data_IF_667475119847
#
_entry.id   IF_667475119847
#
_cell.length_a   1.000
_cell.length_b   1.000
_cell.length_c   1.000
_cell.angle_alpha   90.00
_cell.angle_beta   90.00
_cell.angle_gamma   90.00
#
_symmetry.space_group_name_H-M   'P 1'
#
loop_
_entity.id
_entity.type
_entity.pdbx_description
1 polymer ?
#
# COMPACT_ATOMS: atom_id res chain seq x y z
N UNK A 1 -26.52 16.60 -2.35
CA UNK A 1 -27.51 15.75 -1.99
C UNK A 1 -26.98 14.50 -1.52
N UNK A 2 -26.78 14.25 -0.39
CA UNK A 2 -25.77 12.73 0.15
C UNK A 2 -26.27 11.62 -0.56
N UNK A 3 -27.74 11.30 -1.02
CA UNK A 3 -28.17 9.71 -1.73
C UNK A 3 -27.55 9.75 -3.00
N UNK A 4 -27.56 11.11 -4.06
CA UNK A 4 -26.65 10.97 -5.08
C UNK A 4 -25.32 11.01 -5.00
N UNK A 5 -24.99 11.80 -3.71
CA UNK A 5 -23.04 11.18 -3.73
C UNK A 5 -22.86 9.78 -3.44
N UNK A 6 -23.51 9.19 -2.56
CA UNK A 6 -23.26 7.45 -2.47
C UNK A 6 -23.58 6.77 -3.65
N UNK A 7 -24.70 7.12 -4.41
CA UNK A 7 -24.94 6.17 -6.04
C UNK A 7 -23.68 6.63 -6.65
N UNK A 8 -22.84 7.54 -6.86
CA UNK A 8 -22.12 8.18 -7.95
C UNK A 8 -20.95 7.59 -7.14
N UNK A 9 -20.33 7.83 -5.66
CA UNK A 9 -19.03 6.83 -5.23
C UNK A 9 -19.56 5.30 -5.48
N UNK A 10 -20.16 4.39 -5.33
CA UNK A 10 -21.08 3.27 -5.87
C UNK A 10 -20.68 3.24 -7.05
N UNK A 11 -20.91 3.25 -8.23
CA UNK A 11 -20.90 3.80 -9.26
C UNK A 11 -19.25 3.34 -10.22
N UNK A 12 -18.34 4.45 -9.28
CA UNK A 12 -17.27 4.85 -9.41
C UNK A 12 -15.99 3.81 -8.96
N UNK A 13 -16.58 3.43 -7.54
CA UNK A 13 -16.10 1.90 -6.87
C UNK A 13 -16.61 0.46 -7.90
N UNK A 14 -17.58 -0.01 -8.00
CA UNK A 14 -17.92 -0.66 -9.19
C UNK A 14 -16.79 -0.57 -10.50
N UNK A 15 -17.01 0.80 -11.19
CA UNK A 15 -15.71 0.75 -12.07
C UNK A 15 -14.32 0.35 -12.25
N UNK A 16 -14.05 1.27 -11.07
CA UNK A 16 -12.35 0.99 -10.74
C UNK A 16 -11.94 -0.38 -10.39
N UNK A 17 -12.95 -1.03 -9.87
CA UNK A 17 -12.84 -2.77 -9.17
C UNK A 17 -12.84 -4.08 -10.62
N UNK A 18 -14.12 -3.71 -11.18
CA UNK A 18 -14.29 -3.94 -12.63
C UNK A 18 -13.38 -3.94 -13.45
N UNK A 19 -12.31 -3.26 -13.79
CA UNK A 19 -11.05 -2.28 -14.48
C UNK A 19 -9.96 -3.39 -13.33
N UNK A 20 -9.82 -3.12 -12.69
CA UNK A 20 -8.85 -4.01 -12.14
C UNK A 20 -8.63 -5.79 -11.95
N UNK A 21 -9.89 -6.36 -11.83
CA UNK A 21 -10.11 -7.60 -11.82
C UNK A 21 -9.80 -8.05 -13.81
N UNK A 22 -9.88 -7.46 -14.60
CA UNK A 22 -9.27 -7.71 -15.96
C UNK A 22 -7.75 -7.72 -15.41
N UNK A 23 -7.33 -7.21 -15.17
CA UNK A 23 -5.67 -7.03 -14.34
C UNK A 23 -4.97 -7.53 -13.34
N UNK A 24 -5.11 -8.44 -12.08
CA UNK A 24 -5.58 -8.40 -10.93
C UNK A 24 -4.39 -8.41 -10.16
N UNK A 25 -3.10 -8.79 -11.13
CA UNK A 25 -1.53 -8.51 -10.78
C UNK A 25 -0.72 -7.31 -10.92
N UNK A 26 -1.37 -6.30 -11.34
CA UNK A 26 -1.07 -5.01 -11.88
C UNK A 26 -1.55 -3.58 -11.04
N UNK A 27 -1.10 -3.15 -9.98
CA UNK A 27 -1.15 -1.65 -9.67
C UNK A 27 -2.52 -1.29 -10.56
N UNK A 28 -3.91 -0.86 -10.15
CA UNK A 28 -4.52 0.73 -10.70
C UNK A 28 -3.92 1.48 -10.75
N UNK A 29 -4.61 2.80 -11.40
CA UNK A 29 -3.87 4.08 -11.41
C UNK A 29 -4.07 4.94 -9.72
N UNK A 30 -2.85 5.95 -9.99
CA UNK A 30 -3.06 6.49 -8.53
C UNK A 30 -4.14 7.17 -8.32
N UNK A 31 -5.32 7.54 -9.08
CA UNK A 31 -6.66 8.31 -9.26
C UNK A 31 -7.43 6.82 -8.00
N UNK A 32 -7.02 5.92 -7.83
CA UNK A 32 -7.94 4.87 -7.05
C UNK A 32 -7.45 5.64 -5.16
N UNK A 33 -5.74 5.86 -5.18
CA UNK A 33 -5.00 5.93 -4.18
C UNK A 33 -5.95 7.47 -3.13
N UNK A 34 -6.64 8.47 -4.14
CA UNK A 34 -7.07 9.64 -4.03
C UNK A 34 -8.39 9.43 -3.60
N UNK A 35 -9.08 8.53 -4.73
CA UNK A 35 -10.42 8.17 -4.32
C UNK A 35 -10.61 7.28 -2.94
N UNK A 36 -9.80 6.51 -2.42
CA UNK A 36 -9.61 5.60 -1.41
C UNK A 36 -10.14 6.52 -0.25
N UNK A 37 -8.60 7.37 -0.58
CA UNK A 37 -8.85 8.62 0.43
C UNK A 37 -9.77 9.54 0.67
N UNK A 38 -10.09 9.68 -0.29
CA UNK A 38 -11.62 10.98 0.06
C UNK A 38 -12.80 9.71 0.77
N UNK A 39 -12.92 8.47 -0.02
CA UNK A 39 -13.92 7.24 1.16
C UNK A 39 -13.72 7.72 2.48
N UNK A 40 -12.16 7.73 2.92
CA UNK A 40 -12.10 7.99 4.62
C UNK A 40 -12.28 8.44 4.79
N UNK A 41 -12.45 10.19 4.33
CA UNK A 41 -13.23 11.08 4.98
C UNK A 41 -14.26 11.57 4.67
N UNK A 42 -15.00 10.81 3.87
CA UNK A 42 -16.90 11.00 3.39
C UNK A 42 -17.42 10.01 4.32
N UNK A 43 -17.26 8.94 4.52
CA UNK A 43 -17.76 8.14 4.89
C UNK A 43 -17.37 7.41 6.38
N UNK A 44 -18.34 6.78 6.89
CA UNK A 44 -17.74 6.54 8.76
C UNK A 44 -16.72 5.10 8.58
N UNK A 45 -15.65 4.89 8.56
CA UNK A 45 -14.75 4.11 8.89
C UNK A 45 -15.31 3.00 9.78
N UNK A 46 -16.21 3.16 10.99
CA UNK A 46 -16.10 2.92 12.30
C UNK A 46 -17.14 1.48 11.90
N UNK A 47 -18.20 1.64 11.04
CA UNK A 47 -19.80 0.56 10.57
C UNK A 47 -19.48 -0.39 10.57
N UNK A 48 -19.86 -1.22 11.56
CA UNK A 48 -19.37 -3.04 11.18
C UNK A 48 -19.66 -3.16 9.61
N UNK A 49 -21.02 -2.81 8.85
CA UNK A 49 -20.93 -2.98 7.37
C UNK A 49 -21.14 -1.80 7.09
N UNK A 50 -20.57 -1.36 6.23
CA UNK A 50 -20.57 -0.01 5.22
C UNK A 50 -20.95 -0.83 3.53
N UNK A 51 -21.81 0.02 2.61
CA UNK A 51 -22.20 -0.11 1.64
C UNK A 51 -21.05 0.21 0.74
N UNK A 52 -20.35 1.14 0.94
CA UNK A 52 -19.15 1.90 0.40
C UNK A 52 -17.58 1.12 0.97
N UNK A 53 -17.56 1.94 2.37
CA UNK A 53 -16.20 1.23 2.98
C UNK A 53 -15.97 -0.07 3.50
N UNK A 54 -16.48 -0.78 3.55
CA UNK A 54 -16.34 -2.95 3.38
C UNK A 54 -16.03 -3.03 1.75
N UNK A 55 -16.21 -2.70 1.23
CA UNK A 55 -15.77 -3.46 -0.67
C UNK A 55 -14.93 -2.28 -1.16
N UNK A 56 -14.50 -1.21 -0.14
CA UNK A 56 -13.16 -0.36 -0.25
C UNK A 56 -12.05 -0.96 0.25
N UNK A 57 -12.53 -1.68 1.53
CA UNK A 57 -11.36 -2.50 2.57
C UNK A 57 -11.17 -3.56 1.70
N UNK A 58 -11.97 -4.64 1.12
CA UNK A 58 -11.65 -5.73 0.29
C UNK A 58 -11.01 -5.49 -1.04
N UNK A 59 -11.45 -3.98 -1.71
CA UNK A 59 -10.39 -3.66 -2.76
C UNK A 59 -8.84 -3.89 -2.04
N UNK A 60 -8.53 -2.53 -1.44
CA UNK A 60 -7.33 -2.68 -0.43
C UNK A 60 -6.75 -3.99 -0.32
N UNK A 61 -7.08 -4.88 0.38
CA UNK A 61 -6.91 -6.54 0.60
C UNK A 61 -6.74 -6.85 -0.43
N UNK A 62 -7.09 -7.33 -1.55
CA UNK A 62 -6.93 -7.82 -2.59
C UNK A 62 -5.43 -7.10 -3.28
N UNK A 63 -5.06 -5.72 -3.66
CA UNK A 63 -4.17 -5.21 -4.18
C UNK A 63 -3.15 -5.36 -3.25
N UNK A 64 -2.80 -5.58 -2.14
CA UNK A 64 -2.70 -5.44 -1.42
C UNK A 64 -1.78 -7.08 -1.59
N UNK A 65 -2.58 -8.08 -1.96
CA UNK A 65 -2.31 -9.26 -2.03
C UNK A 65 -2.10 -10.02 -3.02
N UNK A 66 -2.43 -9.39 -4.19
CA UNK A 66 -2.24 -9.99 -5.81
C UNK A 66 -1.20 -9.03 -5.93
N UNK A 67 -1.32 -8.08 -6.46
CA UNK A 67 -0.50 -7.23 -7.28
C UNK A 67 1.08 -6.92 -6.93
N UNK A 68 1.69 -7.33 -7.98
CA UNK A 68 2.99 -7.53 -8.08
C UNK A 68 4.28 -6.25 -7.09
N UNK A 69 4.93 -6.52 -6.24
CA UNK A 69 5.58 -5.20 -6.15
C UNK A 69 7.07 -5.51 -7.14
N UNK A 70 7.09 -4.71 -7.52
CA UNK A 70 8.87 -4.76 -8.63
C UNK A 70 9.26 -3.39 -8.60
N UNK A 71 8.98 -2.32 -8.55
CA UNK A 71 9.78 -1.11 -8.84
C UNK A 71 9.21 -0.35 -7.71
N UNK A 72 9.43 1.08 -7.36
CA UNK A 72 9.78 1.77 -6.75
C UNK A 72 8.20 2.33 -6.38
N UNK A 73 7.50 2.48 -7.66
CA UNK A 73 5.90 3.09 -7.73
C UNK A 73 4.70 2.08 -6.56
N UNK A 74 5.41 0.61 -6.99
CA UNK A 74 4.55 -0.82 -6.70
C UNK A 74 4.85 -0.06 -4.97
N UNK A 75 6.16 0.16 -4.65
CA UNK A 75 6.02 -0.46 -3.39
C UNK A 75 5.73 0.93 -2.31
N UNK A 76 6.05 2.13 -3.04
CA UNK A 76 4.99 3.29 -2.42
C UNK A 76 3.75 3.43 -2.39
N UNK A 77 3.39 2.68 -3.60
CA UNK A 77 1.57 2.83 -3.43
C UNK A 77 0.83 1.39 -2.41
N UNK A 78 1.75 0.67 -2.25
CA UNK A 78 1.34 -0.59 -1.33
C UNK A 78 1.66 -0.02 0.19
N UNK A 79 2.29 1.15 0.30
CA UNK A 79 3.13 1.60 1.65
C UNK A 79 2.00 2.98 2.32
N UNK A 80 1.23 3.62 1.13
CA UNK A 80 0.02 4.48 0.75
C UNK A 80 -1.05 3.49 1.42
N UNK A 81 -1.29 2.25 0.75
CA UNK A 81 -2.58 1.31 0.65
C UNK A 81 -2.35 1.00 2.39
N UNK A 82 -1.52 1.21 2.84
CA UNK A 82 -1.11 0.53 4.60
C UNK A 82 -1.29 1.31 5.69
N UNK A 83 -0.96 2.54 4.94
CA UNK A 83 -1.13 3.89 5.84
C UNK A 83 -2.82 4.05 5.75
N UNK A 84 -3.64 3.73 4.71
CA UNK A 84 -4.37 4.52 4.78
C UNK A 84 -5.38 3.24 5.24
N UNK A 85 -5.08 2.03 5.62
CA UNK A 85 -5.99 1.38 6.16
C UNK A 85 -5.46 0.68 7.41
N UNK A 86 -4.27 1.55 8.07
CA UNK A 86 -4.34 2.37 9.58
C UNK A 86 -5.44 3.29 9.77
N UNK A 87 -5.75 4.06 8.87
CA UNK A 87 -6.51 5.25 9.19
C UNK A 87 -7.80 5.10 8.98
N UNK A 88 -8.32 3.68 7.88
CA UNK A 88 -10.08 2.78 8.25
C UNK A 88 -10.37 1.89 9.36
N UNK A 89 -8.91 1.67 10.01
CA UNK A 89 -8.82 0.66 11.42
C UNK A 89 -8.79 1.09 12.42
N UNK A 90 -8.09 2.46 12.46
CA UNK A 90 -7.94 3.54 13.74
C UNK A 90 -9.23 3.54 15.17
N UNK A 91 -10.45 2.82 14.42
CA UNK A 91 -11.48 3.11 15.56
C UNK A 91 -12.37 1.61 15.56
N UNK A 92 -12.13 1.08 14.29
CA UNK A 92 -12.98 0.02 14.20
C UNK A 92 -12.01 -1.08 14.80
N UNK A 93 -10.68 -0.71 14.44
CA UNK A 93 -10.16 -1.79 15.34
C UNK A 93 -9.80 -3.03 14.20
N UNK A 94 -10.35 -3.28 13.66
CA UNK A 94 -10.01 -4.23 12.22
C UNK A 94 -8.32 -4.68 11.98
N UNK A 95 -8.19 -5.98 12.02
CA UNK A 95 -6.92 -5.91 11.56
C UNK A 95 -7.02 -6.60 9.99
N UNK A 96 -6.12 -6.43 9.24
CA UNK A 96 -5.99 -6.84 7.89
C UNK A 96 -4.34 -7.35 7.61
N UNK A 97 -4.74 -9.26 7.73
CA UNK A 97 -3.64 -9.27 7.61
C UNK A 97 -2.88 -8.91 6.64
N UNK A 98 -3.17 -8.30 5.13
CA UNK A 98 -2.63 -8.54 3.86
C UNK A 98 -1.12 -7.42 4.29
N UNK A 99 -1.91 -6.93 5.20
CA UNK A 99 -0.51 -5.33 5.60
C UNK A 99 0.61 -5.96 6.00
N UNK A 100 0.33 -6.82 7.20
CA UNK A 100 1.44 -7.12 7.78
C UNK A 100 1.98 -8.18 6.93
N UNK A 101 2.21 -9.16 6.05
CA UNK A 101 2.07 -9.47 4.99
C UNK A 101 2.89 -8.66 3.86
N UNK A 102 2.33 -7.97 3.96
CA UNK A 102 3.19 -6.77 3.04
C UNK A 102 4.41 -5.99 3.49
N UNK A 103 4.33 -5.44 4.17
CA UNK A 103 5.41 -4.88 5.66
C UNK A 103 6.67 -5.85 5.28
N UNK A 104 6.11 -7.44 6.02
CA UNK A 104 7.12 -8.18 6.29
C UNK A 104 8.35 -8.17 4.44
N UNK A 105 7.28 -7.93 3.74
CA UNK A 105 7.64 -8.38 2.48
C UNK A 105 8.88 -6.86 1.82
N UNK A 106 8.75 -5.64 2.29
CA UNK A 106 8.92 -5.16 2.01
C UNK A 106 10.76 -4.95 3.09
N UNK A 107 10.00 -5.47 4.44
CA UNK A 107 11.59 -5.98 5.62
C UNK A 107 12.21 -6.81 4.51
N UNK A 108 11.80 -7.95 4.16
CA UNK A 108 12.62 -8.76 3.61
C UNK A 108 13.26 -7.77 2.40
N UNK A 109 12.70 -7.13 1.49
CA UNK A 109 13.61 -6.78 0.28
C UNK A 109 15.08 -6.12 1.02
N UNK A 110 14.67 -4.86 2.14
CA UNK A 110 15.74 -4.37 2.41
C UNK A 110 16.88 -5.15 3.68
N UNK A 111 16.38 -6.40 3.90
CA UNK A 111 17.84 -7.42 4.22
C UNK A 111 18.52 -8.02 3.63
N UNK A 112 19.95 -8.11 3.69
CA UNK A 112 20.79 -8.62 2.91
C UNK A 112 20.62 -10.38 2.47
N UNK A 113 20.50 -11.16 1.65
CA UNK A 113 20.13 -12.16 1.43
C UNK A 113 21.80 -12.66 1.69
N UNK A 114 21.58 -13.42 2.90
CA UNK A 114 22.36 -14.89 3.37
C UNK A 114 21.97 -15.97 3.36
N UNK A 115 22.20 -17.15 3.48
CA UNK A 115 21.59 -18.27 4.01
C UNK A 115 21.51 -18.88 5.21
N UNK A 116 20.55 -19.34 6.00
CA UNK A 116 19.46 -20.41 5.71
C UNK A 116 18.63 -18.87 5.33
N UNK A 117 17.36 -19.22 4.53
CA UNK A 117 16.25 -18.54 4.52
C UNK A 117 15.65 -19.05 5.91
N UNK A 118 15.32 -18.05 7.05
CA UNK A 118 14.56 -18.27 8.48
C UNK A 118 12.78 -17.74 8.33
N UNK A 119 12.72 -16.87 7.17
CA UNK A 119 11.25 -16.58 7.03
C UNK A 119 10.54 -17.36 5.89
N UNK A 120 9.39 -17.68 5.67
CA UNK A 120 8.75 -18.06 4.52
C UNK A 120 8.12 -16.64 3.66
N UNK A 121 8.52 -16.37 2.73
CA UNK A 121 7.87 -15.35 1.74
C UNK A 121 6.72 -15.14 1.46
N UNK A 122 5.78 -14.52 1.81
CA UNK A 122 4.57 -14.88 0.97
C UNK A 122 4.35 -13.89 -0.28
N UNK A 123 3.67 -14.28 -1.02
CA UNK A 123 3.13 -13.64 -2.65
C UNK A 123 2.49 -12.21 -1.32
N UNK A 124 2.68 -11.14 -2.72
CA UNK A 124 3.43 -10.87 -3.89
C UNK A 124 4.64 -10.79 -4.24
N UNK A 125 5.61 -10.53 -2.86
CA UNK A 125 7.20 -10.78 -2.76
C UNK A 125 7.86 -11.99 -2.97
N UNK A 126 8.79 -11.83 -3.91
CA UNK A 126 9.65 -13.02 -4.68
C UNK A 126 10.86 -12.83 -3.15
N UNK A 127 11.53 -14.36 -3.25
CA UNK A 127 12.41 -15.01 -1.88
C UNK A 127 13.26 -14.12 -2.67
N UNK A 128 14.20 -13.44 -3.55
CA UNK A 128 15.32 -13.19 -4.31
C UNK A 128 15.30 -11.36 -4.56
N UNK A 129 14.24 -10.65 -3.62
CA UNK A 129 14.22 -9.18 -3.90
C UNK A 129 14.43 -8.70 -3.05
N UNK A 130 15.78 -7.98 -3.23
CA UNK A 130 16.82 -7.21 -2.36
C UNK A 130 17.23 -5.74 -2.95
N UNK A 131 16.05 -4.99 -3.74
CA UNK A 131 15.93 -3.71 -4.41
C UNK A 131 16.37 -2.41 -3.02
N UNK A 132 16.25 -2.54 -1.75
CA UNK A 132 15.72 -1.97 -0.75
C UNK A 132 17.06 -1.91 0.25
N UNK A 133 18.22 -3.22 -0.05
CA UNK A 133 19.10 -2.90 1.16
C UNK A 133 19.99 -1.46 1.48
N UNK A 134 20.51 -1.76 2.16
CA UNK A 134 21.36 0.20 2.36
C UNK A 134 22.89 -0.93 2.45
N UNK A 135 23.39 0.17 1.83
CA UNK A 135 24.99 -0.47 1.90
C UNK A 135 25.56 0.33 2.75
N UNK A 136 25.12 1.83 3.05
CA UNK A 136 25.77 2.36 4.18
C UNK A 136 24.94 2.91 5.39
N UNK A 137 25.67 3.10 6.67
CA UNK A 137 24.94 3.26 7.91
C UNK A 137 24.23 4.84 7.34
N UNK A 138 23.02 5.65 7.57
CA UNK A 138 22.61 6.62 7.57
C UNK A 138 22.37 7.26 8.82
N UNK A 139 22.67 8.19 9.08
CA UNK A 139 22.09 8.66 10.53
C UNK A 139 20.88 9.77 10.14
N UNK A 140 19.67 9.41 10.48
CA UNK A 140 17.93 9.97 10.65
C UNK A 140 18.34 11.04 10.47
N UNK A 141 19.53 12.29 11.03
CA UNK A 141 19.24 13.85 11.24
C UNK A 141 20.00 14.41 9.96
N UNK A 142 20.37 13.15 8.91
CA UNK A 142 20.88 13.52 7.53
C UNK A 142 19.92 14.22 6.83
N UNK A 143 18.43 13.84 7.20
CA UNK A 143 17.66 13.73 6.10
C UNK A 143 16.72 14.83 6.05
N UNK A 144 16.02 15.76 5.24
CA UNK A 144 15.21 17.00 5.38
C UNK A 144 13.98 16.67 5.66
N UNK A 145 13.49 15.38 5.24
CA UNK A 145 12.24 14.92 5.19
C UNK A 145 12.49 13.38 4.94
N UNK A 146 11.53 12.62 5.91
CA UNK A 146 11.99 11.18 6.32
C UNK A 146 10.34 10.50 5.68
N UNK A 147 9.44 11.68 5.47
CA UNK A 147 8.01 10.93 4.85
C UNK A 147 7.70 10.96 3.11
N UNK A 148 7.08 9.95 2.70
CA UNK A 148 6.94 9.61 1.18
C UNK A 148 6.64 10.78 0.53
N UNK A 149 7.07 11.04 -0.52
CA UNK A 149 6.32 12.28 -1.59
C UNK A 149 5.90 11.52 -2.37
N UNK A 150 4.62 12.52 -3.10
CA UNK A 150 4.01 12.20 -4.29
C UNK A 150 4.47 11.62 -5.53
N UNK A 151 5.85 12.62 -5.60
CA UNK A 151 7.50 11.67 -6.01
C UNK A 151 7.52 10.61 -6.30
N UNK A 152 7.53 10.47 -5.55
CA UNK A 152 7.94 8.54 -5.31
C UNK A 152 6.84 7.56 -6.23
N UNK A 153 5.37 8.03 -5.90
CA UNK A 153 4.90 7.15 -6.88
C UNK A 153 5.03 7.49 -8.53
N UNK A 154 5.93 8.30 -8.91
CA UNK A 154 5.67 8.69 -10.43
C UNK A 154 7.31 8.36 -10.76
N UNK A 155 8.27 8.67 -10.24
CA UNK A 155 9.93 8.32 -10.37
C UNK A 155 9.70 6.86 -9.88
N UNK A 156 10.62 5.86 -10.91
CA UNK A 156 10.78 4.74 -11.04
C UNK A 156 12.34 4.01 -10.32
N UNK A 157 13.26 5.32 -10.22
CA UNK A 157 14.49 5.22 -9.82
C UNK A 157 14.68 5.16 -8.00
N UNK A 158 15.39 4.10 -7.72
CA UNK A 158 15.83 3.68 -6.16
C UNK A 158 16.69 4.31 -5.71
N UNK A 159 16.70 5.40 -5.28
CA UNK A 159 17.55 6.39 -4.63
C UNK A 159 17.81 5.67 -3.14
N UNK A 160 19.45 5.76 -2.71
CA UNK A 160 19.58 5.42 -1.10
C UNK A 160 18.49 6.10 -0.32
N UNK A 161 18.14 7.41 -0.60
CA UNK A 161 16.65 8.40 0.32
C UNK A 161 16.04 7.60 0.58
N UNK A 162 15.54 7.36 -0.86
CA UNK A 162 14.27 6.43 -0.80
C UNK A 162 14.27 5.68 -0.08
N UNK A 163 15.29 4.24 -0.24
CA UNK A 163 15.11 3.51 0.74
C UNK A 163 14.96 3.70 2.28
N UNK A 164 15.31 4.79 2.51
CA UNK A 164 16.00 5.00 3.79
C UNK A 164 14.35 5.70 4.45
N UNK A 165 13.36 6.40 3.59
CA UNK A 165 11.94 6.87 3.83
C UNK A 165 11.69 5.68 3.81
N UNK A 166 11.35 4.40 2.82
CA UNK A 166 10.50 3.71 2.84
C UNK A 166 10.84 2.54 4.04
N UNK A 167 11.91 2.39 4.61
CA UNK A 167 12.06 1.48 6.14
C UNK A 167 11.45 2.73 7.30
N UNK A 168 11.50 3.49 7.05
CA UNK A 168 10.93 4.68 8.41
C UNK A 168 9.63 4.76 8.13
N UNK A 169 9.06 4.18 7.33
CA UNK A 169 7.43 4.69 7.12
C UNK A 169 6.72 3.03 6.97
N UNK A 170 7.58 1.95 6.59
CA UNK A 170 7.29 0.49 7.24
C UNK A 170 7.23 0.10 8.56
#
# INVERSE_FOLDING_TARGET
NPENAHHSVLEVMEEKQGEYRKKPKEHPGYEILAFLKLVSSLFPTSDFRHQIVTPCFVFIEQMLTKCKVKCKRDISYGLFLSTLILEYTVISKRYLPAVIIFLTGILHMAVPKSKPKLIKILPPFKATASDLVLLENYSLGSFKSLHLDSKDLVNDDISEEYKVRVLYVA
#
